data_IF_057654924117
#
_entry.id   IF_057654924117
#
_cell.length_a   1.000
_cell.length_b   1.000
_cell.length_c   1.000
_cell.angle_alpha   90.00
_cell.angle_beta   90.00
_cell.angle_gamma   90.00
#
_symmetry.space_group_name_H-M   'P 1'
#
loop_
_entity.id
_entity.type
_entity.pdbx_description
1 polymer ?
#
# COMPACT_ATOMS: atom_id res chain seq x y z
N UNK A 1 10.63 -16.91 2.12
CA UNK A 1 11.19 -18.17 1.65
C UNK A 1 12.04 -17.89 1.17
N UNK A 2 13.77 -19.20 1.24
CA UNK A 2 14.84 -18.79 0.62
C UNK A 2 14.91 -19.98 -0.28
N UNK A 3 15.09 -19.47 -1.73
CA UNK A 3 15.16 -20.06 -3.37
C UNK A 3 16.66 -19.99 -3.46
N UNK A 4 17.08 -21.45 -4.04
CA UNK A 4 18.45 -21.23 -4.29
C UNK A 4 18.43 -21.93 -5.66
N UNK A 5 19.10 -22.25 -6.80
CA UNK A 5 19.18 -22.81 -8.01
C UNK A 5 20.19 -23.23 -7.71
N UNK A 6 20.66 -24.41 -8.37
CA UNK A 6 21.88 -25.10 -8.53
C UNK A 6 22.35 -24.35 -9.86
N UNK A 7 23.96 -24.57 -9.90
CA UNK A 7 24.44 -24.12 -11.52
C UNK A 7 25.88 -25.24 -11.39
N UNK A 8 25.96 -25.05 -12.91
CA UNK A 8 27.03 -25.94 -14.08
C UNK A 8 28.07 -25.06 -13.18
N UNK A 9 28.05 -24.48 -12.95
CA UNK A 9 29.03 -22.52 -13.18
C UNK A 9 29.58 -22.70 -11.60
N UNK A 10 30.63 -22.59 -11.12
CA UNK A 10 31.27 -22.24 -9.80
C UNK A 10 30.93 -20.39 -10.01
N UNK A 11 31.58 -19.66 -10.38
CA UNK A 11 31.31 -18.33 -10.70
C UNK A 11 30.92 -17.60 -11.59
N UNK A 12 31.07 -16.06 -11.51
CA UNK A 12 30.33 -15.20 -12.49
C UNK A 12 31.11 -15.72 -13.99
N UNK A 13 32.74 -15.43 -13.59
CA UNK A 13 33.37 -15.43 -14.72
C UNK A 13 33.61 -16.64 -15.88
N UNK A 14 32.93 -17.95 -15.18
CA UNK A 14 32.52 -18.88 -16.63
C UNK A 14 31.26 -18.60 -16.95
N UNK A 15 30.48 -17.29 -16.62
CA UNK A 15 29.01 -17.73 -17.72
C UNK A 15 29.48 -17.03 -18.53
N UNK A 16 29.10 -17.66 -20.30
CA UNK A 16 29.29 -16.72 -21.18
C UNK A 16 28.46 -15.73 -21.67
N UNK A 17 27.24 -15.47 -20.86
CA UNK A 17 26.54 -14.33 -21.02
C UNK A 17 25.80 -13.85 -19.82
N UNK A 18 26.63 -13.03 -19.06
CA UNK A 18 25.96 -12.40 -17.45
C UNK A 18 24.39 -11.82 -17.74
N UNK A 19 24.06 -11.57 -19.01
CA UNK A 19 22.63 -10.68 -18.59
C UNK A 19 21.53 -12.21 -18.95
N UNK A 20 21.71 -13.02 -19.05
CA UNK A 20 20.87 -14.20 -18.84
C UNK A 20 20.94 -14.82 -17.69
N UNK A 21 21.50 -14.24 -16.94
CA UNK A 21 21.41 -14.56 -14.87
C UNK A 21 19.98 -14.43 -14.48
N UNK A 22 19.39 -15.30 -13.61
CA UNK A 22 18.53 -15.23 -12.95
C UNK A 22 18.47 -14.51 -11.46
N UNK A 23 19.73 -14.29 -11.10
CA UNK A 23 19.98 -14.09 -9.87
C UNK A 23 21.86 -13.83 -9.54
N UNK A 24 22.24 -13.05 -8.44
CA UNK A 24 23.58 -13.40 -8.30
C UNK A 24 24.31 -14.39 -7.70
N UNK A 25 25.67 -15.00 -8.04
CA UNK A 25 26.06 -16.24 -7.12
C UNK A 25 26.38 -15.75 -5.48
N UNK A 26 25.80 -16.72 -4.72
CA UNK A 26 26.05 -16.81 -3.50
C UNK A 26 27.07 -17.81 -2.65
N UNK A 27 27.38 -18.75 -3.78
CA UNK A 27 28.25 -19.95 -3.61
C UNK A 27 28.81 -20.27 -4.81
N UNK A 28 29.72 -21.43 -4.25
CA UNK A 28 30.35 -21.94 -5.81
C UNK A 28 28.87 -22.93 -6.28
N UNK A 29 28.69 -22.89 -7.44
CA UNK A 29 27.85 -23.40 -8.02
C UNK A 29 26.18 -23.12 -7.57
N UNK A 30 25.73 -22.30 -6.84
CA UNK A 30 24.58 -21.49 -6.15
C UNK A 30 24.23 -20.15 -6.43
N UNK A 31 23.46 -20.07 -7.24
CA UNK A 31 22.91 -19.09 -7.73
C UNK A 31 21.37 -19.08 -6.58
N UNK A 32 21.69 -17.51 -5.46
CA UNK A 32 20.09 -16.90 -5.12
C UNK A 32 18.97 -16.28 -6.50
N UNK A 33 18.30 -16.77 -6.27
CA UNK A 33 16.94 -16.24 -7.26
C UNK A 33 16.47 -15.52 -6.08
N UNK A 34 16.61 -14.30 -7.23
CA UNK A 34 15.16 -13.07 -6.88
C UNK A 34 13.95 -13.49 -6.59
N UNK A 35 13.37 -13.01 -5.26
CA UNK A 35 12.13 -13.18 -4.81
C UNK A 35 11.47 -12.08 -4.17
N UNK A 36 10.32 -11.73 -4.06
CA UNK A 36 9.57 -11.08 -3.17
C UNK A 36 9.05 -11.55 -1.63
N UNK A 37 8.91 -10.90 -0.93
CA UNK A 37 8.19 -11.05 0.66
C UNK A 37 7.03 -10.31 0.22
N UNK A 38 5.79 -10.99 0.23
CA UNK A 38 4.16 -10.20 0.71
C UNK A 38 3.62 -10.75 2.03
N UNK A 39 3.40 -10.20 2.79
CA UNK A 39 2.94 -10.00 4.45
C UNK A 39 1.52 -9.26 3.95
N UNK A 40 0.32 -10.21 4.52
CA UNK A 40 -0.98 -9.76 4.87
C UNK A 40 -1.59 -9.53 6.14
N UNK A 41 -1.50 -8.57 6.89
CA UNK A 41 -2.79 -8.53 8.03
C UNK A 41 -3.95 -8.12 7.82
N UNK A 42 -4.43 -9.38 8.77
CA UNK A 42 -5.96 -8.90 8.62
C UNK A 42 -6.33 -8.13 10.04
N UNK A 43 -6.68 -7.03 10.19
CA UNK A 43 -6.80 -6.33 11.11
C UNK A 43 -8.26 -6.02 11.58
N UNK A 44 -8.92 -6.62 12.52
CA UNK A 44 -10.57 -6.47 12.18
C UNK A 44 -10.59 -5.58 13.28
N UNK A 45 -11.15 -4.13 13.20
CA UNK A 45 -11.12 -2.92 13.81
C UNK A 45 -12.66 -2.40 14.24
N UNK A 46 -12.74 -2.54 15.61
CA UNK A 46 -13.61 -1.78 16.16
C UNK A 46 -13.04 -0.38 17.28
N UNK A 47 -13.44 0.40 16.03
CA UNK A 47 -12.92 1.77 17.08
C UNK A 47 -13.76 2.36 17.54
N UNK A 48 -13.68 2.14 19.08
CA UNK A 48 -14.94 2.56 20.25
C UNK A 48 -16.36 1.94 19.68
N UNK A 49 -16.31 0.80 19.04
CA UNK A 49 -17.25 -0.08 18.61
C UNK A 49 -17.16 -0.36 17.22
N UNK A 50 -18.85 -1.17 16.62
CA UNK A 50 -18.51 -2.05 15.45
C UNK A 50 -18.49 -1.02 14.18
N UNK A 51 -19.36 0.01 14.63
CA UNK A 51 -20.12 1.37 13.19
C UNK A 51 -18.94 2.01 12.88
N UNK A 52 -17.46 1.74 12.06
CA UNK A 52 -16.85 2.25 11.56
C UNK A 52 -16.72 2.49 10.73
N UNK A 53 -15.97 3.85 9.73
CA UNK A 53 -15.80 4.46 8.70
C UNK A 53 -14.25 4.14 8.20
N UNK A 54 -13.90 3.93 6.68
CA UNK A 54 -12.73 3.87 6.39
C UNK A 54 -12.28 5.17 5.52
N UNK A 55 -11.70 5.81 6.10
CA UNK A 55 -11.96 7.36 5.29
C UNK A 55 -10.25 7.55 5.07
N UNK A 56 -9.93 8.13 3.57
CA UNK A 56 -8.85 8.35 3.27
C UNK A 56 -8.49 10.07 3.65
N UNK A 57 -7.19 10.29 3.65
CA UNK A 57 -7.08 11.33 3.55
C UNK A 57 -5.61 11.86 2.71
N UNK A 58 -6.45 12.88 2.00
CA UNK A 58 -5.00 13.55 0.93
C UNK A 58 -4.71 14.77 1.15
N UNK A 59 -3.37 14.97 1.23
CA UNK A 59 -2.78 16.45 1.04
C UNK A 59 -2.54 17.06 -0.01
N UNK A 60 -3.49 18.41 -0.28
CA UNK A 60 -3.40 18.71 -1.97
C UNK A 60 -2.42 20.33 -1.49
N UNK A 61 -1.55 20.58 -2.25
CA UNK A 61 -1.55 21.83 -2.48
C UNK A 61 -2.57 22.63 -2.55
N UNK A 62 -3.04 24.01 -2.23
CA UNK A 62 -4.22 24.82 -2.28
C UNK A 62 -3.46 26.24 -2.82
N UNK A 63 -3.61 26.93 -3.96
CA UNK A 63 -3.32 27.99 -4.12
C UNK A 63 -4.40 28.88 -3.62
N UNK A 64 -3.17 30.34 -3.04
CA UNK A 64 -3.94 31.68 -1.86
C UNK A 64 -4.43 32.18 -3.38
N UNK A 65 -5.65 33.05 -3.11
CA UNK A 65 -6.44 34.52 -3.67
C UNK A 65 -5.51 35.49 -3.66
N UNK A 66 -5.18 35.85 -4.74
CA UNK A 66 -4.83 37.31 -5.14
C UNK A 66 -5.00 38.24 -4.22
N UNK A 67 -4.38 38.85 -3.13
CA UNK A 67 -4.33 39.70 -1.63
C UNK A 67 -4.56 39.43 -0.62
N UNK A 68 -4.62 38.01 -0.43
CA UNK A 68 -4.96 37.30 0.59
C UNK A 68 -3.83 37.02 1.88
N UNK A 69 -2.79 36.32 1.24
CA UNK A 69 -1.26 36.01 1.44
C UNK A 69 -0.31 36.85 0.73
N UNK A 70 0.71 36.96 1.14
CA UNK A 70 2.22 36.90 0.46
C UNK A 70 2.60 35.87 0.15
N UNK A 71 1.53 34.41 1.04
CA UNK A 71 2.08 33.17 0.25
C UNK A 71 1.64 33.05 -0.31
N UNK A 72 2.11 32.22 -1.39
CA UNK A 72 1.17 32.03 -2.93
C UNK A 72 0.09 30.26 -2.95
N UNK A 73 1.09 29.58 -2.16
CA UNK A 73 0.14 28.51 -1.52
C UNK A 73 0.71 27.52 -0.31
N UNK A 74 -0.46 27.10 0.07
CA UNK A 74 -0.61 25.87 1.32
C UNK A 74 -1.01 24.59 1.22
N UNK A 75 -0.71 23.55 2.30
CA UNK A 75 -0.99 22.23 2.06
C UNK A 75 -2.50 22.41 2.93
N UNK A 76 -3.22 21.48 2.51
CA UNK A 76 -4.62 21.48 2.83
C UNK A 76 -4.79 19.93 2.98
N UNK A 77 -5.95 19.09 3.97
CA UNK A 77 -5.86 17.88 3.59
C UNK A 77 -7.64 17.77 3.26
N UNK A 78 -7.69 17.32 2.62
CA UNK A 78 -9.23 16.71 1.74
C UNK A 78 -9.30 15.15 2.23
N UNK A 79 -10.83 14.95 2.72
CA UNK A 79 -11.07 13.53 3.53
C UNK A 79 -11.94 13.22 2.56
N UNK A 80 -11.85 12.01 2.56
CA UNK A 80 -13.02 10.80 1.64
C UNK A 80 -12.95 9.82 2.40
N UNK A 81 -14.79 9.78 2.71
CA UNK A 81 -15.02 8.42 3.41
C UNK A 81 -14.92 7.50 2.46
N UNK A 82 -14.55 6.38 2.20
CA UNK A 82 -14.73 5.36 0.68
C UNK A 82 -16.53 4.81 1.38
N UNK A 83 -17.20 4.43 0.03
CA UNK A 83 -18.40 4.44 0.75
C UNK A 83 -18.69 2.94 0.28
N UNK A 84 -17.84 2.07 -0.87
CA UNK A 84 -17.87 0.92 -1.36
C UNK A 84 -16.46 0.56 -1.13
N UNK A 85 -16.28 -1.49 -0.95
CA UNK A 85 -14.65 -1.76 -1.18
C UNK A 85 -13.75 -1.36 -1.88
N UNK A 86 -14.04 -1.05 -3.35
CA UNK A 86 -13.13 -0.74 -4.68
C UNK A 86 -12.73 0.66 -4.00
N UNK A 87 -13.73 1.43 -3.33
CA UNK A 87 -13.12 2.71 -3.15
C UNK A 87 -11.90 2.41 -2.08
N UNK A 88 -12.02 1.55 -1.08
CA UNK A 88 -11.18 1.12 0.04
C UNK A 88 -9.74 0.86 -0.71
N UNK A 89 -10.09 0.23 -1.79
CA UNK A 89 -7.87 0.08 -2.25
C UNK A 89 -7.63 1.13 -2.39
N UNK A 90 -6.54 0.93 -1.34
CA UNK A 90 -5.62 2.27 -1.46
C UNK A 90 -4.09 1.67 -2.54
N UNK A 91 -3.47 2.20 -3.29
CA UNK A 91 -2.23 2.23 -3.36
C UNK A 91 -1.63 3.20 -3.30
N UNK A 92 -0.57 3.19 -2.26
CA UNK A 92 0.09 3.86 -1.58
C UNK A 92 1.50 4.47 -2.41
N UNK A 93 1.44 5.98 -2.38
CA UNK A 93 2.53 6.55 -3.73
C UNK A 93 3.46 7.43 -2.58
N UNK A 94 4.29 7.58 -3.01
CA UNK A 94 5.43 8.26 -2.04
C UNK A 94 5.17 10.07 -2.05
N UNK A 95 4.25 10.22 -3.94
CA UNK A 95 3.77 11.57 -4.06
C UNK A 95 2.54 11.86 -3.41
N UNK A 96 1.83 11.14 -3.12
CA UNK A 96 0.26 11.51 -1.93
C UNK A 96 0.51 11.28 -0.83
N UNK A 97 1.09 12.28 0.38
CA UNK A 97 1.23 11.86 1.50
C UNK A 97 -0.44 11.87 2.06
N UNK A 98 -0.73 10.86 3.42
CA UNK A 98 -1.52 11.13 3.90
C UNK A 98 -1.57 11.58 5.10
N UNK A 99 -1.88 12.71 6.08
CA UNK A 99 -2.25 13.58 7.12
C UNK A 99 -3.75 13.91 7.51
N UNK A 100 -3.92 13.44 8.72
CA UNK A 100 -4.30 14.18 9.99
C UNK A 100 -5.23 13.28 10.87
N UNK A 101 -4.95 14.12 12.13
CA UNK A 101 -5.67 13.46 13.63
C UNK A 101 -7.16 14.14 13.78
N UNK A 102 -7.64 13.16 14.62
CA UNK A 102 -9.34 13.13 15.31
C UNK A 102 -10.31 13.11 14.32
N UNK A 103 -11.20 12.75 14.74
CA UNK A 103 -11.75 12.09 16.35
C UNK A 103 -11.22 10.59 16.58
N UNK A 104 -12.10 10.04 18.21
CA UNK A 104 -11.05 8.76 17.87
C UNK A 104 -11.48 8.00 16.54
N UNK A 105 -9.75 7.62 16.61
CA UNK A 105 -9.46 6.66 15.13
C UNK A 105 -7.80 6.03 15.10
N UNK A 106 -7.46 5.55 14.23
CA UNK A 106 -6.75 4.96 14.12
C UNK A 106 -6.25 5.36 13.20
N UNK A 107 -4.80 5.50 12.96
CA UNK A 107 -3.84 5.83 11.86
C UNK A 107 -3.32 4.45 11.32
N UNK A 108 -3.35 4.12 9.78
CA UNK A 108 -2.29 2.80 9.39
C UNK A 108 -1.34 3.62 9.03
N UNK A 109 0.01 3.65 9.45
CA UNK A 109 1.41 4.25 8.60
C UNK A 109 1.86 3.23 8.24
N UNK A 110 2.18 2.92 6.84
CA UNK A 110 2.69 2.05 6.27
C UNK A 110 4.12 2.28 6.75
N UNK A 111 4.87 1.65 6.47
CA UNK A 111 6.43 1.82 5.81
C UNK A 111 6.72 1.99 4.32
N UNK A 112 7.85 1.70 3.65
CA UNK A 112 8.23 1.44 2.58
C UNK A 112 8.00 0.66 1.73
N UNK A 113 6.64 0.22 0.96
CA UNK A 113 6.01 -0.92 1.02
C UNK A 113 6.38 -1.14 -0.72
N UNK A 114 6.92 -2.76 -1.18
CA UNK A 114 6.80 -2.87 -2.43
C UNK A 114 5.71 -2.74 -3.35
N UNK A 115 5.23 -2.87 -4.11
CA UNK A 115 4.20 -3.44 -5.17
C UNK A 115 4.96 -4.56 -6.30
N UNK A 116 3.98 -5.71 -6.30
CA UNK A 116 4.48 -6.76 -6.90
C UNK A 116 4.46 -6.43 -8.56
N UNK A 117 5.87 -6.83 -9.05
CA UNK A 117 6.12 -6.59 -10.33
C UNK A 117 5.90 -7.41 -11.07
N UNK A 118 5.37 -8.71 -11.25
CA UNK A 118 4.48 -9.46 -12.18
C UNK A 118 3.04 -8.99 -12.64
N UNK A 119 3.27 -9.21 -14.06
CA UNK A 119 2.02 -9.31 -14.90
C UNK A 119 1.06 -9.71 -14.19
N UNK A 120 -0.22 -8.28 -14.47
CA UNK A 120 -1.19 -9.28 -13.65
C UNK A 120 -1.75 -10.15 -14.40
N UNK A 121 -1.52 -10.83 -15.42
CA UNK A 121 -2.56 -12.29 -15.72
C UNK A 121 -1.10 -12.97 -15.56
N UNK A 122 -0.36 -13.04 -14.87
CA UNK A 122 0.42 -14.29 -14.21
C UNK A 122 0.03 -14.61 -13.79
N UNK A 123 -0.03 -16.16 -13.80
CA UNK A 123 -0.91 -16.97 -13.08
C UNK A 123 -1.03 -16.98 -11.25
N UNK A 124 0.59 -16.78 -11.05
CA UNK A 124 1.03 -16.37 -9.58
C UNK A 124 0.55 -14.88 -9.22
N UNK A 125 0.45 -13.83 -10.09
CA UNK A 125 -0.31 -13.06 -9.82
C UNK A 125 -1.55 -12.79 -9.23
N UNK A 126 -2.51 -13.92 -10.10
CA UNK A 126 -3.75 -14.14 -10.22
C UNK A 126 -4.17 -14.76 -8.84
N UNK A 127 -3.18 -15.64 -8.58
CA UNK A 127 -3.43 -16.24 -7.26
C UNK A 127 -3.19 -15.60 -5.61
N UNK A 128 -2.11 -14.24 -5.98
CA UNK A 128 -2.01 -13.46 -5.16
C UNK A 128 -1.90 -11.94 -5.59
N UNK A 129 -3.79 -12.22 -6.19
CA UNK A 129 -4.14 -10.41 -6.32
C UNK A 129 -4.36 -9.65 -5.08
N UNK A 130 -4.37 -10.34 -3.81
CA UNK A 130 -4.12 -9.68 -2.66
C UNK A 130 -2.97 -8.43 -2.37
N UNK A 131 -2.32 -9.01 -3.59
CA UNK A 131 -0.84 -7.91 -3.30
C UNK A 131 -0.87 -6.85 -4.24
N UNK A 132 -2.04 -6.50 -5.29
CA UNK A 132 -2.15 -5.59 -6.06
C UNK A 132 -2.58 -4.01 -5.70
N UNK A 133 -3.04 -4.42 -4.28
CA UNK A 133 -2.88 -2.97 -3.60
C UNK A 133 -2.49 -3.03 -2.17
N UNK A 134 -1.60 -1.87 -1.76
CA UNK A 134 -1.24 -2.30 -0.42
C UNK A 134 -1.66 -2.35 1.23
N UNK A 135 -3.22 -1.38 1.06
CA UNK A 135 -4.37 -1.58 1.55
C UNK A 135 -5.83 -1.78 1.54
N UNK A 136 -6.61 -2.14 2.18
CA UNK A 136 -7.71 -3.04 1.40
C UNK A 136 -8.98 -2.81 2.62
N UNK A 137 -10.17 -2.21 2.13
CA UNK A 137 -11.10 -2.71 3.48
C UNK A 137 -12.43 -3.37 3.24
N UNK A 138 -12.44 -4.30 3.30
CA UNK A 138 -13.74 -5.30 3.72
C UNK A 138 -15.37 -4.81 3.83
N UNK A 139 -16.23 -5.03 3.45
CA UNK A 139 -17.72 -4.40 3.85
C UNK A 139 -18.70 -4.72 4.92
N UNK A 140 -17.71 -6.09 5.52
CA UNK A 140 -18.48 -6.13 6.72
C UNK A 140 -18.78 -5.17 7.80
N UNK A 141 -18.10 -4.12 7.63
CA UNK A 141 -18.17 -3.03 8.74
C UNK A 141 -17.79 -1.73 7.96
N UNK A 142 -17.96 -1.24 6.98
CA UNK A 142 -17.21 -0.20 6.59
C UNK A 142 -18.32 0.79 5.73
N UNK A 143 -19.60 0.21 5.54
CA UNK A 143 -20.30 1.31 4.89
C UNK A 143 -21.82 1.38 5.46
N UNK A 144 -21.31 1.58 6.63
CA UNK A 144 -22.65 2.47 7.20
C UNK A 144 -23.29 3.47 6.72
N UNK A 145 -24.15 3.64 6.12
CA UNK A 145 -24.98 5.15 5.74
C UNK A 145 -25.57 5.66 6.96
N UNK A 146 -25.10 7.16 6.99
CA UNK A 146 -25.77 7.34 8.02
C UNK A 146 -26.06 9.41 8.26
N UNK A 147 -26.60 9.66 7.11
CA UNK A 147 -27.35 11.37 7.48
C UNK A 147 -27.70 11.17 8.86
N UNK A 148 -26.70 11.69 10.01
CA UNK A 148 -27.48 12.27 11.28
C UNK A 148 -26.31 12.47 12.07
N UNK A 149 -26.04 13.06 12.33
CA UNK A 149 -25.56 13.66 13.93
C UNK A 149 -24.55 12.69 15.28
N UNK A 150 -24.42 11.08 14.62
CA UNK A 150 -23.69 10.36 15.87
C UNK A 150 -22.20 10.77 15.69
N UNK A 151 -21.75 10.82 16.76
CA UNK A 151 -19.97 10.61 16.88
C UNK A 151 -19.65 9.69 15.85
N UNK A 152 -19.03 9.60 15.31
CA UNK A 152 -18.49 8.17 14.55
C UNK A 152 -17.13 8.02 14.85
N UNK A 153 -16.42 7.49 15.02
CA UNK A 153 -15.22 6.59 15.06
C UNK A 153 -14.68 6.09 13.64
N UNK A 154 -13.45 6.38 13.60
CA UNK A 154 -12.92 6.13 11.97
C UNK A 154 -11.38 5.75 11.83
N UNK A 155 -11.39 4.81 11.09
CA UNK A 155 -9.59 4.38 10.40
C UNK A 155 -9.60 5.23 9.52
N UNK A 156 -7.95 5.88 9.62
CA UNK A 156 -7.63 6.59 8.50
C UNK A 156 -6.43 6.13 7.89
N UNK A 157 -6.46 6.61 6.72
CA UNK A 157 -4.89 5.79 5.84
C UNK A 157 -4.59 7.02 4.96
#
# INVERSE_FOLDING_TARGET
MLMVKGSSNENMHQMPNTNDMSGPFVSENVIGVVDDHFITFHLDMDIDGTDNSFVKVDLVKEETLPGQSPRKSYLKAKRHVAKTEDEARIKLTLYDPSELSNPSGYKVVPGGTAASLLDLNDPPQIRAAFTNNQNRAVGWWAFGVSEQGRRHTSCVV
#
